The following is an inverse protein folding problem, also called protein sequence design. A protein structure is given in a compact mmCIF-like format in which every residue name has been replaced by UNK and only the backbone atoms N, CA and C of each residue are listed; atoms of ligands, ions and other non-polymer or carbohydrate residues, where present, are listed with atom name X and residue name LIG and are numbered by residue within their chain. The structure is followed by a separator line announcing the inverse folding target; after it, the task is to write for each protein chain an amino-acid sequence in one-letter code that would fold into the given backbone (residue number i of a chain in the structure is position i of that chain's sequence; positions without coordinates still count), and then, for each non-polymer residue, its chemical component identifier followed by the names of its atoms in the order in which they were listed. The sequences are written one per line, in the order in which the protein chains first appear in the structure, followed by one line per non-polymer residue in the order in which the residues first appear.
data_IF_863554102523
#
_entry.id   IF_863554102523
#
_cell.length_a   1.000
_cell.length_b   1.000
_cell.length_c   1.000
_cell.angle_alpha   90.00
_cell.angle_beta   90.00
_cell.angle_gamma   90.00
#
_symmetry.space_group_name_H-M   'P 1'
#
loop_
_entity.id
_entity.type
_entity.pdbx_description
1 polymer ?
#
# COMPACT_ATOMS: atom_id res chain seq x y z
N UNK A 1 -23.18 -13.41 -12.43
CA UNK A 1 -22.24 -12.96 -11.21
C UNK A 1 -23.13 -12.26 -9.75
N UNK A 2 -23.09 -13.14 -8.75
CA UNK A 2 -23.73 -12.35 -7.26
C UNK A 2 -23.44 -10.95 -7.18
N UNK A 3 -24.20 -9.96 -6.66
CA UNK A 3 -23.48 -8.72 -6.16
C UNK A 3 -22.39 -9.17 -4.95
N UNK A 4 -21.72 -9.20 -4.68
CA UNK A 4 -20.82 -9.47 -3.06
C UNK A 4 -21.55 -8.32 -2.34
N UNK A 5 -22.65 -8.43 -1.48
CA UNK A 5 -23.04 -7.66 -0.43
C UNK A 5 -21.88 -7.06 0.23
N UNK A 6 -21.30 -5.92 0.76
CA UNK A 6 -20.99 -5.15 1.12
C UNK A 6 -21.51 -4.84 2.89
N UNK A 7 -20.29 -5.08 3.78
CA UNK A 7 -20.99 -4.58 4.83
C UNK A 7 -21.44 -2.73 4.77
N UNK A 8 -22.40 -2.20 5.13
CA UNK A 8 -22.40 -0.88 5.11
C UNK A 8 -21.90 0.35 6.60
N UNK A 9 -21.51 -1.09 7.35
CA UNK A 9 -21.52 -0.40 8.49
C UNK A 9 -19.61 -0.33 8.89
N UNK A 10 -19.20 1.06 9.06
CA UNK A 10 -18.05 0.78 8.83
C UNK A 10 -17.30 0.48 10.19
N UNK A 11 -17.28 -0.09 11.02
CA UNK A 11 -16.89 -0.83 12.07
C UNK A 11 -16.96 -2.27 12.07
N UNK A 12 -17.93 -2.99 10.99
CA UNK A 12 -17.69 -3.91 10.24
C UNK A 12 -16.75 -4.11 9.46
N UNK A 13 -16.61 -2.88 8.80
CA UNK A 13 -15.92 -2.86 7.34
C UNK A 13 -13.97 -2.95 8.10
N UNK A 14 -13.60 -2.40 9.28
CA UNK A 14 -12.92 -2.07 9.73
C UNK A 14 -12.22 -3.48 10.35
N UNK A 15 -12.95 -4.46 11.10
CA UNK A 15 -12.65 -5.20 11.66
C UNK A 15 -12.69 -6.78 10.70
N UNK A 16 -13.21 -6.48 9.08
CA UNK A 16 -13.16 -7.22 8.55
C UNK A 16 -11.96 -6.96 7.50
N UNK A 17 -11.48 -5.90 7.92
CA UNK A 17 -9.74 -5.06 6.83
C UNK A 17 -9.10 -5.89 8.10
N UNK A 18 -9.39 -5.62 9.28
CA UNK A 18 -8.14 -6.35 10.56
C UNK A 18 -7.91 -7.70 10.20
N UNK A 19 -9.41 -8.53 10.07
CA UNK A 19 -9.12 -9.65 10.11
C UNK A 19 -8.50 -10.56 8.76
N UNK A 20 -8.62 -9.78 7.50
CA UNK A 20 -7.95 -10.18 6.09
C UNK A 20 -6.53 -9.80 6.42
N UNK A 21 -6.19 -8.97 7.07
CA UNK A 21 -4.85 -8.70 7.04
C UNK A 21 -4.16 -9.94 8.08
N UNK A 22 -4.63 -10.44 9.08
CA UNK A 22 -4.43 -11.58 10.09
C UNK A 22 -4.07 -12.48 9.44
N UNK A 23 -5.16 -12.90 8.53
CA UNK A 23 -5.20 -13.76 7.76
C UNK A 23 -4.20 -14.29 6.39
N UNK A 24 -3.93 -12.73 5.49
CA UNK A 24 -3.05 -12.50 4.60
C UNK A 24 -1.67 -13.32 5.28
N UNK A 25 -1.13 -13.10 6.42
CA UNK A 25 0.28 -13.57 6.67
C UNK A 25 0.37 -14.94 6.50
N UNK A 26 -1.14 -15.84 6.77
CA UNK A 26 -1.02 -17.45 6.28
C UNK A 26 -0.93 -18.04 4.72
N UNK A 27 -1.39 -17.34 4.25
CA UNK A 27 -1.68 -17.63 2.75
C UNK A 27 0.18 -18.01 2.27
N UNK A 28 -0.41 -18.59 1.03
CA UNK A 28 1.21 -19.16 0.54
C UNK A 28 1.94 -18.51 -0.09
N UNK A 29 1.31 -17.63 -0.68
CA UNK A 29 1.93 -16.46 -1.35
C UNK A 29 3.34 -15.94 -0.19
N UNK A 30 2.55 -15.52 1.04
CA UNK A 30 3.87 -14.96 2.18
C UNK A 30 4.00 -16.22 2.61
N UNK A 31 3.51 -17.34 2.67
CA UNK A 31 4.41 -18.74 3.58
C UNK A 31 5.83 -18.50 2.49
N UNK A 32 5.54 -18.72 1.43
CA UNK A 32 6.78 -19.02 0.27
C UNK A 32 7.76 -17.57 0.54
N UNK A 33 6.92 -16.69 0.59
CA UNK A 33 8.34 -14.96 0.56
C UNK A 33 8.87 -15.28 2.21
N UNK A 34 8.54 -15.66 2.79
CA UNK A 34 8.83 -16.08 3.97
C UNK A 34 10.39 -16.76 4.31
N UNK A 35 9.96 -18.08 3.43
CA UNK A 35 11.25 -18.81 3.60
C UNK A 35 12.20 -18.42 2.80
N UNK A 36 11.68 -17.84 1.24
CA UNK A 36 13.06 -17.59 0.71
C UNK A 36 13.27 -16.42 1.31
N UNK A 37 13.38 -15.40 2.08
CA UNK A 37 13.75 -14.08 2.91
C UNK A 37 14.19 -14.82 4.66
N UNK A 38 14.08 -16.16 4.69
CA UNK A 38 14.33 -16.49 6.45
C UNK A 38 13.49 -15.72 7.18
N UNK A 39 12.38 -15.38 7.32
CA UNK A 39 11.39 -14.31 7.92
C UNK A 39 10.75 -15.49 8.83
N UNK A 40 10.90 -15.70 10.14
CA UNK A 40 10.20 -16.43 10.84
C UNK A 40 8.24 -16.32 10.97
N UNK A 41 8.21 -17.44 11.11
CA UNK A 41 6.66 -17.54 11.11
C UNK A 41 5.68 -16.90 12.24
N UNK A 42 6.75 -17.15 13.41
CA UNK A 42 6.08 -16.28 14.66
C UNK A 42 5.98 -14.82 14.75
N UNK A 43 6.43 -14.16 14.16
CA UNK A 43 6.50 -12.63 14.00
C UNK A 43 5.05 -12.24 14.06
N UNK A 44 4.24 -13.04 13.36
CA UNK A 44 2.99 -12.42 12.78
C UNK A 44 3.11 -11.05 12.16
N UNK A 45 2.25 -10.44 11.59
CA UNK A 45 1.96 -9.08 10.89
C UNK A 45 1.13 -8.49 12.18
N UNK A 46 1.46 -7.08 12.33
CA UNK A 46 0.59 -5.34 12.83
C UNK A 46 -0.68 -5.07 11.49
N UNK A 47 -1.19 -4.57 11.73
CA UNK A 47 -2.41 -3.83 11.35
C UNK A 47 -2.16 -1.99 11.58
N UNK A 48 -1.90 -0.99 10.91
CA UNK A 48 -2.02 -0.07 10.94
C UNK A 48 -3.26 0.68 10.96
N UNK A 49 -3.93 1.63 11.65
CA UNK A 49 -5.17 2.41 10.90
C UNK A 49 -4.63 3.64 11.17
N UNK A 50 -5.31 4.43 9.97
CA UNK A 50 -4.27 5.91 10.28
C UNK A 50 -5.37 6.86 9.29
N UNK A 51 -5.21 7.91 9.98
CA UNK A 51 -6.35 9.24 9.44
C UNK A 51 -6.87 9.20 8.36
N UNK A 52 -7.39 9.53 7.37
CA UNK A 52 -7.20 9.25 5.87
C UNK A 52 -6.64 10.86 5.42
N UNK A 53 -5.68 11.33 4.32
CA UNK A 53 -5.44 12.33 4.08
C UNK A 53 -5.43 12.07 2.29
N UNK A 54 -6.15 12.89 1.81
CA UNK A 54 -6.39 12.91 -0.01
C UNK A 54 -5.56 13.15 -1.31
N UNK A 55 -4.63 12.94 -1.13
CA UNK A 55 -3.93 13.67 -2.81
C UNK A 55 -4.82 13.75 -3.97
N UNK A 56 -6.26 13.19 -3.79
CA UNK A 56 -7.32 13.40 -4.78
C UNK A 56 -8.31 14.34 -4.89
N UNK A 57 -7.87 15.64 -3.77
CA UNK A 57 -9.08 16.35 -4.11
C UNK A 57 -9.42 17.72 -4.47
N UNK A 58 -8.06 17.43 -5.73
CA UNK A 58 -7.94 19.04 -6.53
C UNK A 58 -6.59 18.48 -7.61
N UNK A 59 -6.40 19.68 -8.56
CA UNK A 59 -4.93 20.21 -8.93
C UNK A 59 -3.74 20.70 -7.75
N UNK A 60 -4.53 21.28 -6.42
CA UNK A 60 -3.32 21.43 -5.51
C UNK A 60 -2.69 20.52 -4.80
N UNK A 61 -3.44 19.06 -5.27
CA UNK A 61 -3.17 18.01 -4.24
C UNK A 61 -2.42 16.96 -4.72
N UNK A 62 -1.44 16.47 -4.52
CA UNK A 62 -0.76 15.25 -5.03
C UNK A 62 -0.46 14.00 -3.74
N UNK A 63 -0.06 12.70 -4.62
CA UNK A 63 0.63 12.07 -3.56
C UNK A 63 1.96 10.73 -4.68
N UNK A 64 2.81 11.03 -3.84
CA UNK A 64 3.66 10.32 -4.29
C UNK A 64 4.97 9.39 -3.53
N UNK A 65 5.96 8.87 -4.04
CA UNK A 65 6.90 7.65 -3.38
C UNK A 65 8.40 8.36 -4.01
N UNK A 66 9.38 8.95 -2.84
CA UNK A 66 10.92 9.19 -2.84
C UNK A 66 11.84 8.57 -1.82
N UNK A 67 12.80 8.28 -2.30
CA UNK A 67 14.06 7.98 -1.78
C UNK A 67 15.37 8.98 -1.74
N UNK A 68 15.86 9.02 -0.59
CA UNK A 68 16.47 9.93 -0.12
C UNK A 68 17.48 10.04 -1.07
N UNK A 69 18.22 9.31 -1.74
CA UNK A 69 19.29 8.23 -2.18
C UNK A 69 18.59 7.88 -3.65
N UNK A 70 19.86 7.85 -4.58
CA UNK A 70 19.17 6.71 -5.82
C UNK A 70 19.20 5.36 -5.54
N UNK A 71 18.06 4.48 -5.18
CA UNK A 71 17.86 3.23 -5.00
C UNK A 71 19.01 2.19 -6.06
N UNK A 72 19.36 2.30 -6.90
CA UNK A 72 19.63 1.57 -8.20
C UNK A 72 21.25 1.81 -8.63
N UNK A 73 21.94 2.79 -8.11
CA UNK A 73 23.51 3.54 -8.13
C UNK A 73 23.78 3.90 -6.41
N UNK A 74 22.96 4.08 -5.43
CA UNK A 74 23.55 4.90 -4.09
C UNK A 74 23.61 6.40 -4.22
N UNK A 75 23.93 7.05 -5.26
CA UNK A 75 24.23 8.00 -5.31
C UNK A 75 23.42 9.00 -4.38
N UNK A 76 24.08 9.95 -3.96
CA UNK A 76 23.16 11.28 -2.73
C UNK A 76 22.31 12.02 -3.58
N UNK A 77 21.27 11.82 -4.75
CA UNK A 77 20.40 12.81 -5.16
C UNK A 77 19.15 12.11 -4.77
N UNK A 78 17.77 13.27 -4.61
CA UNK A 78 16.71 12.77 -4.52
C UNK A 78 16.44 12.06 -5.72
N UNK A 79 15.69 10.98 -5.29
CA UNK A 79 14.92 9.96 -6.46
C UNK A 79 13.36 10.09 -6.23
N UNK A 80 12.57 10.59 -6.95
CA UNK A 80 10.97 10.09 -6.57
C UNK A 80 10.19 10.42 -7.72
N UNK A 81 8.95 10.00 -7.45
CA UNK A 81 7.96 10.26 -8.26
C UNK A 81 6.72 10.58 -8.04
N UNK A 82 5.79 11.65 -8.38
CA UNK A 82 4.40 11.95 -7.67
C UNK A 82 3.36 11.81 -8.93
N UNK A 83 2.08 11.77 -8.56
CA UNK A 83 0.79 12.21 -9.17
C UNK A 83 -0.17 13.22 -8.68
N UNK A 84 -0.39 14.66 -9.34
CA UNK A 84 -1.54 15.25 -9.08
C UNK A 84 -2.77 14.90 -9.09
N UNK A 85 -3.11 15.22 -8.20
CA UNK A 85 -4.85 14.74 -8.00
C UNK A 85 -4.80 12.86 -8.47
N UNK A 86 -4.29 11.90 -7.21
CA UNK A 86 -4.44 11.12 -7.55
C UNK A 86 -4.12 10.32 -6.07
N UNK A 87 -4.51 8.80 -5.88
CA UNK A 87 -3.91 8.75 -4.82
C UNK A 87 -3.25 7.60 -4.54
N UNK A 88 -2.27 6.96 -3.62
CA UNK A 88 -0.60 6.16 -3.62
C UNK A 88 -1.15 5.10 -4.18
N UNK A 89 -2.66 4.49 -4.61
CA UNK A 89 -2.55 3.36 -5.56
C UNK A 89 -2.63 3.79 -7.21
N UNK A 90 -2.83 4.89 -7.61
CA UNK A 90 -2.52 5.09 -8.64
C UNK A 90 -1.23 5.25 -8.91
N UNK A 91 -0.03 5.64 -8.33
CA UNK A 91 1.50 5.99 -8.66
C UNK A 91 1.78 4.65 -8.98
N UNK A 92 1.29 3.33 -7.72
CA UNK A 92 2.15 2.16 -7.81
C UNK A 92 1.78 0.79 -9.21
N UNK A 93 0.23 1.70 -9.47
CA UNK A 93 -0.20 1.04 -10.77
C UNK A 93 0.53 1.12 -12.14
N UNK A 94 0.64 2.49 -12.55
CA UNK A 94 1.58 2.95 -13.23
C UNK A 94 0.51 2.87 -14.65
N UNK A 95 -0.38 2.89 -14.05
CA UNK A 95 -1.37 3.92 -15.68
C UNK A 95 -1.73 4.96 -15.75
N UNK A 96 -0.90 5.86 -15.16
CA UNK A 96 -0.29 7.26 -15.23
C UNK A 96 0.96 7.41 -15.49
N UNK A 97 1.43 8.28 -16.38
CA UNK A 97 2.96 8.64 -16.19
C UNK A 97 3.52 9.34 -14.84
N UNK A 98 3.88 8.97 -13.96
CA UNK A 98 4.34 9.96 -13.19
C UNK A 98 5.21 10.74 -13.37
N UNK A 99 5.54 12.23 -12.58
CA UNK A 99 5.92 13.16 -12.44
C UNK A 99 7.30 13.02 -11.96
N UNK A 100 8.32 13.76 -12.09
CA UNK A 100 9.50 13.50 -11.45
C UNK A 100 9.68 14.97 -10.11
#
# INVERSE_FOLDING_TARGET
MRPVRHSRRTREQLWGAVGAVFASWMNNRAITYRRLNEIPAAWGTAVNVQAMVFGNMGADCATGVAFTRNPSTGENLFYGEFLVNAQGEDVVAGIRTPLR
#
